data_IF_449590328380
#
_entry.id   IF_449590328380
#
_cell.length_a   1.000
_cell.length_b   1.000
_cell.length_c   1.000
_cell.angle_alpha   90.00
_cell.angle_beta   90.00
_cell.angle_gamma   90.00
#
_symmetry.space_group_name_H-M   'P 1'
#
loop_
_entity.id
_entity.type
_entity.pdbx_description
1 polymer ?
#
# COMPACT_ATOMS: atom_id res chain seq x y z
N UNK A 1 32.71 -20.81 -3.02
CA UNK A 1 31.28 -20.79 -2.62
C UNK A 1 30.05 -20.19 -4.03
N UNK A 2 29.52 -21.23 -3.94
CA UNK A 2 28.55 -21.49 -5.33
C UNK A 2 27.79 -19.95 -4.81
N UNK A 3 28.01 -18.93 -5.82
CA UNK A 3 27.21 -17.66 -5.84
C UNK A 3 25.49 -18.22 -6.26
N UNK A 4 24.98 -18.10 -4.97
CA UNK A 4 23.58 -18.49 -5.19
C UNK A 4 22.94 -17.05 -5.92
N UNK A 5 22.26 -17.49 -7.05
CA UNK A 5 21.77 -17.05 -8.15
C UNK A 5 20.81 -15.89 -7.47
N UNK A 6 20.46 -14.80 -7.78
CA UNK A 6 19.87 -13.88 -7.02
C UNK A 6 18.25 -14.32 -7.66
N UNK A 7 17.58 -13.63 -6.65
CA UNK A 7 16.23 -13.67 -7.16
C UNK A 7 15.64 -12.46 -8.15
N UNK A 8 15.23 -12.91 -9.21
CA UNK A 8 14.88 -11.49 -10.27
C UNK A 8 13.38 -11.06 -9.49
N UNK A 9 13.47 -9.43 -9.25
CA UNK A 9 12.05 -8.88 -8.67
C UNK A 9 11.99 -8.24 -9.94
N UNK A 10 10.77 -8.00 -10.70
CA UNK A 10 10.23 -6.66 -11.65
C UNK A 10 9.25 -6.25 -10.53
N UNK A 11 9.42 -4.57 -10.33
CA UNK A 11 8.60 -3.67 -9.27
C UNK A 11 7.95 -3.14 -10.41
N UNK A 12 6.77 -3.21 -11.00
CA UNK A 12 6.21 -2.45 -11.27
C UNK A 12 5.45 -1.28 -10.61
N UNK A 13 5.33 -0.04 -11.13
CA UNK A 13 5.17 1.45 -10.36
C UNK A 13 5.74 2.22 -9.42
N UNK A 14 7.23 1.44 -9.44
CA UNK A 14 8.49 1.76 -8.86
C UNK A 14 8.72 3.04 -8.06
N UNK A 15 7.83 4.32 -8.85
CA UNK A 15 7.87 5.49 -8.26
C UNK A 15 6.67 5.91 -7.20
N UNK A 16 5.77 4.75 -7.05
CA UNK A 16 4.50 4.57 -5.79
C UNK A 16 5.21 4.57 -4.76
N UNK A 17 4.71 4.93 -3.47
CA UNK A 17 4.85 5.11 -2.09
C UNK A 17 4.69 3.96 -1.96
N UNK A 18 4.19 2.92 -1.88
CA UNK A 18 4.47 1.64 -1.13
C UNK A 18 5.57 0.80 -1.69
N UNK A 19 5.59 1.13 -3.16
CA UNK A 19 7.33 0.86 -3.77
C UNK A 19 8.31 0.97 -3.29
N UNK A 20 8.48 2.54 -3.16
CA UNK A 20 9.94 3.00 -2.91
C UNK A 20 9.67 2.34 -1.19
N UNK A 21 9.09 2.31 -0.12
CA UNK A 21 9.05 1.73 1.04
C UNK A 21 9.67 0.51 0.80
N UNK A 22 9.07 -0.66 0.26
CA UNK A 22 9.12 -1.75 0.09
C UNK A 22 10.62 -1.83 -0.49
N UNK A 23 11.24 -1.09 -1.34
CA UNK A 23 12.23 -1.14 -2.55
C UNK A 23 13.39 -0.62 -0.81
N UNK A 24 13.08 0.63 -0.16
CA UNK A 24 14.09 0.78 0.67
C UNK A 24 14.69 -0.28 1.76
N UNK A 25 13.44 -1.28 2.16
CA UNK A 25 13.92 -2.60 2.65
C UNK A 25 14.26 -4.03 2.26
N UNK A 26 13.70 -3.98 1.34
CA UNK A 26 13.84 -5.02 0.50
C UNK A 26 15.26 -4.88 -0.32
N UNK A 27 15.93 -3.96 -0.70
CA UNK A 27 17.37 -3.83 -1.05
C UNK A 27 18.48 -4.23 -0.53
N UNK A 28 18.34 -4.40 0.83
CA UNK A 28 19.42 -4.57 2.14
C UNK A 28 19.69 -6.21 1.71
N UNK A 29 18.38 -7.24 0.98
CA UNK A 29 18.92 -8.19 0.70
C UNK A 29 19.96 -8.62 -0.33
N UNK A 30 20.87 -9.09 -0.36
CA UNK A 30 22.02 -9.11 -1.18
C UNK A 30 21.73 -10.56 -2.32
N UNK A 31 20.81 -11.45 -2.20
CA UNK A 31 19.96 -12.31 -2.68
C UNK A 31 18.53 -11.63 -3.84
N UNK A 32 18.90 -10.44 -3.79
CA UNK A 32 17.66 -10.31 -4.77
C UNK A 32 18.66 -8.93 -6.01
N UNK A 33 18.19 -8.99 -7.62
CA UNK A 33 18.30 -7.67 -8.11
C UNK A 33 16.80 -7.42 -8.66
N UNK A 34 16.88 -6.06 -8.45
CA UNK A 34 15.45 -5.00 -9.10
C UNK A 34 15.91 -4.65 -10.60
N UNK A 35 14.22 -4.88 -11.18
CA UNK A 35 14.01 -4.21 -12.36
C UNK A 35 12.92 -3.24 -12.16
N UNK A 36 13.18 -1.85 -12.34
CA UNK A 36 11.73 -1.05 -12.06
C UNK A 36 11.64 -0.68 -13.17
N UNK A 37 10.00 -0.69 -13.11
CA UNK A 37 9.33 -0.16 -14.37
C UNK A 37 8.35 1.31 -13.77
N UNK A 38 8.83 2.13 -14.63
CA UNK A 38 7.47 3.26 -14.61
C UNK A 38 7.67 3.89 -15.89
N UNK A 39 6.32 4.84 -15.63
CA UNK A 39 6.51 5.77 -17.11
C UNK A 39 7.56 7.05 -17.23
N UNK A 40 8.51 7.38 -16.28
CA UNK A 40 8.83 7.95 -16.45
C UNK A 40 11.00 7.26 -15.79
N UNK A 41 11.84 7.50 -16.54
CA UNK A 41 12.97 6.99 -16.28
C UNK A 41 13.69 7.88 -15.37
N UNK A 42 13.16 9.53 -15.56
CA UNK A 42 13.84 10.36 -14.87
C UNK A 42 12.61 10.08 -13.20
N UNK A 43 11.81 9.85 -13.01
CA UNK A 43 11.09 9.64 -11.64
C UNK A 43 11.89 8.44 -11.16
N UNK A 44 12.18 7.56 -11.83
CA UNK A 44 13.04 6.10 -11.38
C UNK A 44 14.13 6.51 -11.07
N UNK A 45 15.13 7.76 -11.51
CA UNK A 45 15.94 8.01 -10.75
C UNK A 45 16.05 8.80 -9.43
N UNK A 46 15.07 9.89 -9.46
CA UNK A 46 14.86 10.22 -8.19
C UNK A 46 14.23 9.33 -7.02
N UNK A 47 13.82 8.59 -7.69
CA UNK A 47 13.34 7.08 -6.51
C UNK A 47 14.29 6.69 -6.03
N UNK A 48 15.59 6.08 -6.54
CA UNK A 48 17.07 5.41 -6.45
C UNK A 48 17.90 6.27 -6.03
N UNK A 49 18.08 7.63 -5.75
CA UNK A 49 18.86 8.86 -5.25
C UNK A 49 18.13 8.50 -3.58
N UNK A 50 16.40 8.94 -3.12
CA UNK A 50 15.82 8.74 -2.17
C UNK A 50 15.72 7.74 -1.32
N UNK A 51 15.82 6.56 -2.40
CA UNK A 51 15.68 5.45 -1.14
C UNK A 51 17.24 4.81 -0.90
N UNK A 52 18.16 5.10 -1.80
CA UNK A 52 19.83 5.20 -1.47
C UNK A 52 19.87 3.76 -1.80
N UNK A 53 19.30 3.40 -3.12
CA UNK A 53 19.82 1.48 -3.51
C UNK A 53 20.57 1.78 -4.48
N UNK A 54 21.02 -0.08 -4.42
CA UNK A 54 22.24 -0.38 -5.23
C UNK A 54 21.70 -0.70 -6.94
N UNK A 55 22.74 -0.30 -7.43
CA UNK A 55 22.22 -0.52 -8.59
C UNK A 55 20.89 -1.47 -9.15
N UNK A 56 19.78 -0.79 -9.68
CA UNK A 56 18.66 -1.79 -10.29
C UNK A 56 18.74 -1.41 -11.50
N UNK A 57 18.23 -2.05 -12.30
CA UNK A 57 17.56 -2.13 -13.86
C UNK A 57 16.63 -1.35 -13.88
N UNK A 58 16.77 0.04 -14.70
CA UNK A 58 15.39 0.74 -15.08
C UNK A 58 14.65 0.50 -16.23
N UNK A 59 13.44 0.49 -16.23
CA UNK A 59 12.78 0.36 -17.37
C UNK A 59 11.69 0.78 -17.73
N UNK A 60 11.00 1.14 -19.16
CA UNK A 60 9.76 1.89 -19.24
C UNK A 60 8.69 0.32 -19.21
N UNK A 61 7.16 0.09 -19.16
CA UNK A 61 6.70 -1.13 -18.86
C UNK A 61 6.31 -1.52 -20.60
N UNK A 62 6.89 -1.42 -21.29
CA UNK A 62 7.03 -1.46 -22.65
C UNK A 62 8.20 -3.00 -22.72
N UNK A 63 8.88 -2.59 -21.84
CA UNK A 63 10.25 -4.06 -21.80
C UNK A 63 10.12 -4.62 -20.79
N UNK A 64 8.87 -5.05 -19.67
CA UNK A 64 8.61 -5.63 -19.12
C UNK A 64 8.32 -7.02 -19.80
N UNK A 65 8.00 -7.32 -20.74
CA UNK A 65 6.99 -8.68 -21.51
C UNK A 65 8.38 -9.41 -21.59
N UNK A 66 9.51 -8.70 -21.94
CA UNK A 66 11.28 -9.37 -22.73
C UNK A 66 11.61 -9.72 -21.76
N UNK A 67 11.88 -9.45 -20.01
CA UNK A 67 12.60 -10.29 -19.40
C UNK A 67 12.28 -11.22 -18.35
N UNK A 68 13.00 -11.42 -17.21
CA UNK A 68 12.98 -12.75 -17.14
C UNK A 68 12.62 -12.37 -15.36
N UNK A 69 11.84 -12.86 -15.10
CA UNK A 69 11.71 -12.30 -13.35
C UNK A 69 11.28 -13.58 -12.55
N UNK A 70 11.71 -14.00 -11.28
CA UNK A 70 11.13 -14.88 -10.37
C UNK A 70 9.74 -14.34 -9.70
N UNK A 71 10.08 -13.06 -9.66
CA UNK A 71 9.04 -12.42 -8.97
C UNK A 71 8.26 -11.02 -9.07
N UNK A 72 7.49 -10.89 -9.83
CA UNK A 72 6.52 -9.93 -9.80
C UNK A 72 5.58 -9.31 -8.52
N UNK A 73 6.49 -7.88 -8.42
CA UNK A 73 5.76 -6.85 -7.15
C UNK A 73 5.01 -5.69 -8.08
N UNK A 74 3.48 -6.26 -8.11
CA UNK A 74 2.28 -5.13 -8.89
C UNK A 74 2.15 -3.95 -7.83
N UNK A 75 2.60 -3.07 -8.11
CA UNK A 75 2.39 -1.55 -6.86
C UNK A 75 1.66 -0.70 -7.80
N UNK A 76 1.23 -1.22 -9.10
CA UNK A 76 0.51 -0.43 -10.07
C UNK A 76 -0.93 0.28 -10.00
N UNK A 77 -1.71 1.33 -10.25
CA UNK A 77 -2.97 1.63 -9.96
C UNK A 77 -2.76 3.32 -9.11
N UNK A 78 -4.76 3.87 -8.85
CA UNK A 78 -4.84 4.85 -8.43
C UNK A 78 -5.19 4.87 -7.19
N UNK A 79 -4.45 4.69 -6.27
CA UNK A 79 -4.44 4.49 -4.74
C UNK A 79 -4.67 6.02 -3.77
N UNK A 80 -4.32 7.56 -4.56
CA UNK A 80 -4.50 8.02 -4.06
C UNK A 80 -5.75 9.21 -3.53
N UNK A 81 -6.38 9.69 -2.62
CA UNK A 81 -8.06 10.02 -2.53
C UNK A 81 -8.50 11.11 -3.74
N UNK A 82 -7.40 11.86 -3.95
CA UNK A 82 -7.61 13.33 -4.71
C UNK A 82 -7.15 12.88 -6.07
N UNK A 83 -6.51 11.95 -6.40
CA UNK A 83 -6.58 11.46 -7.64
C UNK A 83 -7.75 10.55 -7.67
N UNK A 84 -8.49 9.46 -7.00
CA UNK A 84 -9.32 8.56 -7.32
C UNK A 84 -10.24 9.66 -7.83
N UNK A 85 -10.54 10.66 -6.78
CA UNK A 85 -11.62 11.62 -7.30
C UNK A 85 -12.34 12.30 -8.82
N UNK A 86 -10.75 12.77 -8.55
CA UNK A 86 -10.11 13.11 -10.16
C UNK A 86 -10.36 12.13 -11.61
N UNK A 87 -9.85 10.95 -10.93
CA UNK A 87 -10.00 10.39 -12.21
C UNK A 87 -11.04 9.51 -12.48
N UNK A 88 -12.01 9.21 -11.82
CA UNK A 88 -13.74 8.72 -11.48
C UNK A 88 -13.30 7.54 -12.13
N UNK A 89 -13.84 6.97 -13.98
CA UNK A 89 -14.02 6.02 -14.67
C UNK A 89 -12.60 5.47 -15.03
N UNK A 90 -11.56 6.36 -15.09
CA UNK A 90 -10.27 5.96 -15.60
C UNK A 90 -9.40 4.96 -14.69
N UNK A 91 -9.88 4.89 -13.15
CA UNK A 91 -9.27 3.45 -12.51
C UNK A 91 -9.78 2.13 -12.94
N UNK A 92 -10.48 1.92 -13.66
CA UNK A 92 -11.09 0.66 -14.21
C UNK A 92 -9.69 0.51 -15.54
N UNK A 93 -9.71 1.17 -16.66
CA UNK A 93 -8.65 0.84 -17.58
C UNK A 93 -7.58 0.78 -17.18
N UNK A 94 -6.99 1.63 -16.14
CA UNK A 94 -5.69 1.81 -15.64
C UNK A 94 -5.56 0.44 -14.77
N UNK A 95 -6.37 0.12 -13.99
CA UNK A 95 -6.34 -1.59 -13.30
C UNK A 95 -6.17 -2.42 -13.90
N UNK A 96 -6.90 -2.39 -14.81
CA UNK A 96 -7.33 -3.57 -15.96
C UNK A 96 -5.93 -3.94 -17.05
N UNK A 97 -5.31 -2.73 -17.72
CA UNK A 97 -4.02 -2.34 -18.12
C UNK A 97 -2.98 -3.28 -17.88
N UNK A 98 -2.64 -2.99 -16.49
CA UNK A 98 -1.60 -3.61 -15.55
C UNK A 98 -1.77 -5.04 -15.53
N UNK A 99 -3.22 -4.96 -14.61
CA UNK A 99 -3.70 -6.28 -14.50
C UNK A 99 -3.38 -7.82 -15.58
N UNK A 100 -3.45 -7.22 -16.37
CA UNK A 100 -3.58 -7.87 -17.63
C UNK A 100 -2.46 -8.19 -18.49
N UNK A 101 -1.50 -6.98 -18.43
CA UNK A 101 0.08 -7.13 -18.82
C UNK A 101 0.50 -8.67 -17.70
N UNK A 102 0.63 -7.90 -16.43
CA UNK A 102 0.81 -9.53 -15.29
C UNK A 102 0.81 -10.93 -15.65
N UNK A 103 -0.87 -10.95 -16.22
CA UNK A 103 -1.49 -12.19 -16.34
C UNK A 103 -0.95 -12.79 -17.46
N UNK A 104 -1.01 -11.95 -18.47
CA UNK A 104 -0.44 -12.74 -20.06
C UNK A 104 1.46 -12.75 -20.04
N UNK A 105 1.78 -12.33 -18.90
CA UNK A 105 3.47 -12.49 -18.70
C UNK A 105 3.18 -14.09 -17.46
N UNK A 106 2.59 -13.99 -16.91
CA UNK A 106 2.03 -15.54 -16.14
C UNK A 106 1.87 -16.63 -16.73
N UNK A 107 0.94 -16.43 -18.06
CA UNK A 107 0.72 -17.52 -18.66
C UNK A 107 1.84 -18.31 -19.76
N UNK A 108 3.15 -17.15 -19.95
CA UNK A 108 4.27 -17.70 -20.74
C UNK A 108 5.30 -18.24 -19.51
N UNK A 109 5.25 -17.55 -18.32
CA UNK A 109 6.30 -17.67 -17.08
C UNK A 109 5.43 -18.69 -16.01
N UNK A 110 5.14 -19.47 -15.60
CA UNK A 110 3.73 -19.94 -14.85
C UNK A 110 4.68 -20.52 -13.45
N UNK A 111 6.48 -20.63 -13.30
CA UNK A 111 6.98 -20.55 -12.57
C UNK A 111 7.11 -18.96 -11.55
N UNK A 112 6.42 -17.72 -11.84
CA UNK A 112 6.69 -17.08 -11.20
C UNK A 112 5.86 -16.46 -10.33
N UNK A 113 5.88 -15.52 -9.45
CA UNK A 113 5.06 -15.10 -8.20
C UNK A 113 5.39 -13.88 -8.52
N UNK A 114 3.55 -13.77 -8.69
CA UNK A 114 2.79 -12.63 -8.87
C UNK A 114 2.42 -11.82 -6.96
N UNK A 115 3.00 -10.96 -6.90
CA UNK A 115 2.02 -10.14 -5.66
C UNK A 115 1.80 -8.65 -5.75
N UNK A 116 0.64 -8.72 -5.75
CA UNK A 116 -0.10 -7.50 -6.29
C UNK A 116 -0.89 -6.88 -4.90
N UNK A 117 -0.45 -5.65 -4.92
CA UNK A 117 -0.74 -5.08 -4.04
C UNK A 117 -2.22 -4.37 -4.02
N UNK A 118 -2.80 -5.14 -3.69
CA UNK A 118 -4.50 -4.76 -3.44
C UNK A 118 -4.90 -3.99 -2.11
N UNK A 119 -6.46 -3.95 -1.59
CA UNK A 119 -6.68 -3.29 -0.73
C UNK A 119 -7.78 -4.29 0.13
N UNK A 120 -7.81 -3.13 1.13
CA UNK A 120 -9.46 -3.59 1.95
C UNK A 120 -10.52 -3.34 1.65
N UNK A 121 -10.13 -1.99 0.37
CA UNK A 121 -11.54 -1.59 -0.30
C UNK A 121 -12.21 -2.74 -0.99
N UNK A 122 -11.51 -4.16 -0.95
CA UNK A 122 -12.46 -5.22 -1.64
C UNK A 122 -13.13 -5.56 -1.01
N UNK A 123 -13.35 -5.11 0.44
CA UNK A 123 -14.59 -5.67 1.36
C UNK A 123 -15.79 -5.05 1.07
N UNK A 124 -15.56 -3.63 0.30
CA UNK A 124 -16.79 -2.25 0.30
C UNK A 124 -16.76 -1.27 0.92
N UNK A 125 -17.11 0.00 0.72
CA UNK A 125 -17.16 0.80 0.85
C UNK A 125 -16.93 1.52 2.47
N UNK A 126 -18.03 0.72 3.29
CA UNK A 126 -18.64 0.61 4.48
C UNK A 126 -17.84 -0.16 5.64
N UNK A 127 -17.02 0.52 6.66
CA UNK A 127 -16.80 -0.59 7.96
C UNK A 127 -17.02 0.31 9.35
N UNK A 128 -18.44 -0.12 9.41
CA UNK A 128 -18.98 -0.02 10.69
C UNK A 128 -18.72 -0.77 12.16
N UNK A 129 -17.67 -1.93 11.16
CA UNK A 129 -17.14 -2.71 12.10
C UNK A 129 -16.04 -3.15 11.43
N UNK A 130 -14.78 -3.97 12.21
CA UNK A 130 -13.34 -4.37 11.23
C UNK A 130 -14.12 -5.98 10.39
N UNK A 131 -13.11 -5.82 9.38
CA UNK A 131 -13.59 -7.05 8.64
C UNK A 131 -12.85 -8.59 8.73
N UNK A 132 -13.09 -9.65 8.50
CA UNK A 132 -12.93 -11.03 8.28
C UNK A 132 -12.47 -11.61 7.42
N UNK A 133 -12.09 -12.98 7.07
CA UNK A 133 -12.20 -13.68 6.20
C UNK A 133 -13.80 -13.84 5.29
N UNK A 134 -14.65 -14.22 6.62
CA UNK A 134 -15.94 -14.07 6.86
C UNK A 134 -16.56 -12.70 6.36
N UNK A 135 -16.27 -12.12 6.05
CA UNK A 135 -17.12 -10.74 5.74
C UNK A 135 -17.51 -10.54 3.83
N UNK A 136 -18.52 -10.89 3.76
CA UNK A 136 -19.72 -11.04 2.63
C UNK A 136 -19.57 -9.18 2.10
N UNK A 137 -19.02 -8.94 1.01
CA UNK A 137 -19.52 -8.09 0.31
C UNK A 137 -20.93 -7.82 -0.50
N UNK A 138 -21.71 -6.76 0.06
CA UNK A 138 -22.76 -6.51 -0.64
C UNK A 138 -22.53 -5.02 -1.66
N UNK A 139 -23.30 -5.63 -2.78
CA UNK A 139 -23.15 -4.25 -3.74
C UNK A 139 -24.37 -3.97 -4.12
N UNK A 140 -25.27 -2.64 -4.21
CA UNK A 140 -26.35 -2.03 -5.06
C UNK A 140 -25.68 -2.09 -6.32
N UNK A 141 -25.83 -2.87 -7.38
CA UNK A 141 -25.31 -2.82 -8.86
C UNK A 141 -26.27 -1.52 -9.32
N UNK A 142 -27.48 -1.41 -9.14
CA UNK A 142 -28.39 -0.46 -9.81
C UNK A 142 -28.08 1.28 -9.02
N UNK A 143 -27.30 1.46 -8.11
CA UNK A 143 -26.82 2.67 -7.58
C UNK A 143 -25.70 2.43 -7.20
N UNK A 144 -24.26 1.73 -8.42
CA UNK A 144 -23.41 2.25 -8.10
C UNK A 144 -22.53 3.68 -8.14
N UNK A 145 -22.09 4.49 -7.07
CA UNK A 145 -21.10 5.50 -7.22
C UNK A 145 -19.80 5.97 -7.39
N UNK A 146 -19.36 6.66 -7.44
CA UNK A 146 -17.71 6.87 -7.45
C UNK A 146 -16.76 6.15 -6.44
N UNK A 147 -17.75 6.06 -5.21
CA UNK A 147 -16.90 5.71 -3.85
C UNK A 147 -16.79 3.99 -4.22
N UNK A 148 -17.53 3.56 -5.31
CA UNK A 148 -17.27 2.20 -4.81
C UNK A 148 -16.43 1.95 -6.56
N UNK A 149 -15.98 2.84 -7.35
CA UNK A 149 -15.20 2.12 -8.30
C UNK A 149 -14.06 1.71 -8.00
N UNK A 150 -13.51 1.92 -6.66
CA UNK A 150 -11.99 1.67 -6.60
C UNK A 150 -11.98 0.34 -6.04
N UNK A 151 -13.24 -0.16 -5.17
CA UNK A 151 -13.22 -1.57 -4.81
C UNK A 151 -13.80 -2.41 -5.70
N UNK A 152 -14.57 -2.00 -6.46
CA UNK A 152 -14.79 -2.80 -7.59
C UNK A 152 -13.79 -3.22 -8.62
N UNK A 153 -12.77 -2.40 -8.85
CA UNK A 153 -12.01 -2.35 -10.17
C UNK A 153 -10.97 -3.61 -9.32
N UNK A 154 -10.45 -3.35 -7.40
CA UNK A 154 -9.95 -4.44 -6.95
C UNK A 154 -10.25 -5.62 -7.04
N UNK A 155 -11.48 -5.61 -6.76
CA UNK A 155 -12.73 -7.06 -6.43
C UNK A 155 -12.00 -7.68 -7.89
N UNK A 156 -12.80 -6.79 -9.29
CA UNK A 156 -12.39 -7.49 -10.28
C UNK A 156 -11.36 -8.05 -10.55
N UNK A 157 -9.74 -7.21 -9.87
CA UNK A 157 -8.22 -7.58 -10.34
C UNK A 157 -8.55 -9.30 -9.64
N UNK A 158 -8.75 -9.03 -8.48
CA UNK A 158 -8.48 -10.33 -7.46
C UNK A 158 -9.56 -11.85 -8.03
N UNK A 159 -10.77 -11.09 -8.55
CA UNK A 159 -11.59 -12.50 -9.35
C UNK A 159 -10.86 -13.05 -10.58
N UNK A 160 -10.37 -12.25 -11.32
CA UNK A 160 -9.35 -13.05 -12.38
C UNK A 160 -8.09 -13.90 -11.71
N UNK A 161 -7.60 -12.97 -10.60
CA UNK A 161 -6.70 -13.84 -10.27
C UNK A 161 -6.91 -15.28 -9.87
N UNK A 162 -8.27 -15.36 -9.16
CA UNK A 162 -8.54 -16.61 -8.67
C UNK A 162 -9.28 -17.56 -9.68
N UNK A 163 -9.62 -17.02 -10.66
CA UNK A 163 -10.17 -17.66 -11.84
C UNK A 163 -9.10 -18.05 -12.93
N UNK A 164 -7.31 -17.77 -12.93
CA UNK A 164 -6.19 -18.27 -13.59
C UNK A 164 -5.74 -19.54 -12.97
N UNK A 165 -6.09 -20.22 -13.13
CA UNK A 165 -5.69 -21.72 -12.81
C UNK A 165 -4.01 -21.77 -13.13
N UNK A 166 -3.05 -21.22 -13.53
CA UNK A 166 -1.72 -21.53 -13.37
C UNK A 166 -1.09 -20.89 -12.83
N UNK A 167 -1.12 -20.21 -11.87
CA UNK A 167 -0.86 -18.51 -11.60
C UNK A 167 -0.25 -18.97 -9.96
N UNK A 168 1.04 -18.56 -9.70
CA UNK A 168 1.03 -18.02 -7.90
C UNK A 168 0.88 -16.70 -7.77
N UNK A 169 -0.55 -16.51 -7.75
CA UNK A 169 -0.96 -14.75 -7.54
C UNK A 169 -1.33 -14.44 -6.13
N UNK A 170 -0.85 -13.74 -5.53
CA UNK A 170 -0.87 -13.23 -4.02
C UNK A 170 -1.26 -12.07 -3.95
N UNK A 171 -2.64 -11.97 -3.33
CA UNK A 171 -3.19 -10.12 -3.34
C UNK A 171 -2.86 -9.86 -1.84
N UNK A 172 -2.03 -9.19 -1.62
CA UNK A 172 -1.68 -8.19 -0.49
C UNK A 172 -2.71 -6.90 0.03
N UNK A 173 -3.93 -7.41 0.80
CA UNK A 173 -4.88 -6.35 0.70
C UNK A 173 -4.76 -5.44 2.09
N UNK A 174 -4.18 -4.65 1.28
CA UNK A 174 -3.39 -3.70 2.41
C UNK A 174 -4.46 -2.08 2.94
N UNK A 175 -4.76 -2.33 4.49
CA UNK A 175 -5.89 -1.43 4.64
C UNK A 175 -5.30 0.55 5.18
N UNK A 176 -4.24 0.36 5.62
CA UNK A 176 -3.17 1.26 5.55
C UNK A 176 -2.45 1.40 5.59
N UNK A 177 -1.17 2.05 5.33
CA UNK A 177 -0.01 2.12 4.85
C UNK A 177 0.50 3.65 4.78
N UNK A 178 1.61 3.36 5.57
CA UNK A 178 2.74 4.78 6.13
C UNK A 178 3.90 4.52 6.44
N UNK A 179 4.94 5.79 5.61
CA UNK A 179 6.37 5.49 5.57
C UNK A 179 6.61 7.22 5.32
N UNK A 180 8.19 7.08 5.70
CA UNK A 180 8.76 8.73 4.90
C UNK A 180 8.24 8.97 3.83
N UNK A 181 7.97 8.01 3.06
CA UNK A 181 7.66 8.14 1.58
C UNK A 181 6.25 8.71 1.09
N UNK A 182 5.64 9.19 1.90
CA UNK A 182 4.60 10.01 1.33
C UNK A 182 4.79 11.15 1.04
N UNK A 183 3.60 11.70 -0.14
CA UNK A 183 3.44 12.28 -0.96
C UNK A 183 3.08 13.70 0.33
N UNK A 184 3.40 14.68 1.20
CA UNK A 184 2.87 15.56 1.81
C UNK A 184 1.54 16.40 1.38
N UNK A 185 1.12 16.48 0.29
CA UNK A 185 0.21 16.70 -0.65
C UNK A 185 -0.94 15.94 -0.77
N UNK A 186 -1.01 14.35 -0.62
CA UNK A 186 -1.97 13.82 -0.73
C UNK A 186 -3.05 14.11 0.63
N UNK A 187 -4.24 13.99 0.55
CA UNK A 187 -5.37 14.37 1.14
C UNK A 187 -5.81 12.91 2.18
N UNK A 188 -4.95 12.60 2.97
CA UNK A 188 -4.75 11.34 4.16
C UNK A 188 -4.50 12.28 5.30
N UNK A 189 -5.63 11.67 6.42
CA UNK A 189 -5.68 12.22 7.93
C UNK A 189 -4.12 12.13 8.00
N UNK A 190 -3.19 10.72 7.68
CA UNK A 190 -2.11 11.22 8.60
C UNK A 190 -1.21 11.77 7.94
N UNK A 191 -1.08 12.68 6.39
CA UNK A 191 -0.30 13.28 5.59
C UNK A 191 -0.78 14.61 6.31
N UNK A 192 -1.95 15.06 6.62
CA UNK A 192 -2.85 16.15 7.47
C UNK A 192 -2.04 16.93 8.70
N UNK A 193 -1.73 15.41 9.49
CA UNK A 193 -1.14 15.26 10.61
C UNK A 193 0.61 16.49 11.00
N UNK A 194 1.09 15.16 9.63
CA UNK A 194 2.81 15.77 9.33
C UNK A 194 2.48 16.89 8.88
N UNK A 195 1.84 17.55 7.77
CA UNK A 195 1.90 19.07 7.05
C UNK A 195 1.75 19.88 8.70
N UNK A 196 0.87 19.35 9.72
CA UNK A 196 0.47 20.40 10.51
C UNK A 196 1.71 20.74 11.30
N UNK A 197 2.40 19.44 11.60
CA UNK A 197 4.20 19.27 12.06
C UNK A 197 4.40 20.49 11.68
N UNK A 198 4.88 19.74 10.33
CA UNK A 198 6.24 20.78 9.74
C UNK A 198 5.61 22.11 9.40
N UNK A 199 4.68 22.37 9.66
CA UNK A 199 4.03 23.69 9.19
C UNK A 199 3.55 24.57 10.29
N UNK A 200 3.76 23.94 11.21
CA UNK A 200 3.47 24.55 13.06
C UNK A 200 2.02 25.07 12.85
N UNK A 201 1.03 24.61 11.86
CA UNK A 201 -0.48 24.97 11.99
C UNK A 201 -1.48 23.72 12.54
N UNK A 202 -2.40 24.31 13.06
CA UNK A 202 -3.33 23.93 13.77
C UNK A 202 -4.04 22.60 12.87
N UNK A 203 -3.79 21.15 13.63
CA UNK A 203 -4.85 20.27 12.78
C UNK A 203 -6.69 20.43 13.08
N UNK A 204 -7.53 20.51 12.51
CA UNK A 204 -8.73 20.51 12.52
C UNK A 204 -9.38 19.44 12.41
N UNK A 205 -10.04 18.73 13.44
CA UNK A 205 -11.19 17.48 12.89
C UNK A 205 -12.51 17.68 13.98
N UNK A 206 -12.85 16.87 13.42
CA UNK A 206 -14.66 16.39 14.08
C UNK A 206 -14.34 15.78 14.99
N UNK A 207 -15.52 15.70 15.62
CA UNK A 207 -15.59 14.47 16.86
C UNK A 207 -15.86 12.82 16.72
N UNK A 208 -16.15 12.72 15.28
CA UNK A 208 -16.12 11.16 15.02
C UNK A 208 -15.04 10.74 15.35
N UNK A 209 -14.76 9.55 16.00
CA UNK A 209 -13.72 8.69 16.08
C UNK A 209 -13.54 7.77 15.29
N UNK A 210 -12.44 7.25 14.79
CA UNK A 210 -12.04 6.03 13.61
C UNK A 210 -11.01 5.40 13.95
N UNK A 211 -10.61 3.86 13.51
CA UNK A 211 -9.29 3.21 13.72
C UNK A 211 -9.20 2.48 12.57
N UNK A 212 -7.98 2.71 12.57
CA UNK A 212 -7.23 2.55 11.07
C UNK A 212 -5.78 1.88 11.31
N UNK A 213 -5.47 1.16 10.70
CA UNK A 213 -4.77 -0.24 10.42
C UNK A 213 -3.65 0.44 9.50
N UNK A 214 -2.39 0.37 10.38
CA UNK A 214 -1.05 1.83 9.56
C UNK A 214 -0.18 0.35 9.40
N UNK A 215 0.31 -0.03 8.79
CA UNK A 215 1.29 -1.51 8.23
C UNK A 215 2.22 -0.57 8.38
N UNK A 216 3.85 -0.88 8.88
CA UNK A 216 4.55 -0.29 9.05
C UNK A 216 5.90 -1.05 7.51
N UNK A 217 6.57 -0.43 6.86
CA UNK A 217 6.99 -0.93 5.86
C UNK A 217 7.98 -2.11 5.94
N UNK A 218 8.92 -2.06 7.28
CA UNK A 218 9.71 -3.51 7.67
C UNK A 218 8.63 -4.54 7.52
N UNK A 219 7.62 -4.13 8.32
CA UNK A 219 6.16 -5.37 8.19
C UNK A 219 5.96 -6.12 6.81
N UNK A 220 5.14 -5.08 6.05
CA UNK A 220 4.72 -5.41 5.12
C UNK A 220 6.52 -6.19 4.33
N UNK A 221 7.65 -5.22 4.18
CA UNK A 221 8.96 -6.37 3.19
C UNK A 221 9.04 -7.42 3.89
N UNK A 222 9.00 -8.11 5.10
CA UNK A 222 8.78 -8.86 6.03
C UNK A 222 7.89 -9.97 5.25
N UNK A 223 6.75 -9.78 5.33
CA UNK A 223 5.64 -10.39 4.35
C UNK A 223 6.05 -10.44 3.21
N UNK A 224 6.37 -9.73 2.34
CA UNK A 224 6.59 -9.82 0.84
C UNK A 224 7.63 -10.98 0.85
N UNK A 225 8.76 -10.50 2.13
CA UNK A 225 9.90 -11.73 1.63
C UNK A 225 9.69 -13.34 2.26
N UNK A 226 8.83 -13.07 3.19
CA UNK A 226 7.90 -15.03 3.40
C UNK A 226 7.38 -15.25 2.23
N UNK A 227 6.65 -14.52 1.61
CA UNK A 227 5.87 -14.72 0.37
C UNK A 227 6.80 -15.40 -1.10
N UNK A 228 8.06 -15.01 -1.27
CA UNK A 228 9.08 -14.84 -1.98
C UNK A 228 9.94 -16.24 -1.52
N UNK A 229 9.64 -16.85 -0.09
CA UNK A 229 11.04 -17.63 0.27
C UNK A 229 9.87 -18.90 0.01
N UNK A 230 8.34 -18.70 0.38
CA UNK A 230 7.75 -20.29 -0.09
C UNK A 230 7.30 -20.36 -1.75
N UNK A 231 7.79 -19.30 -1.93
CA UNK A 231 7.51 -19.34 -4.13
C UNK A 231 6.48 -19.90 -4.40
N UNK A 232 5.71 -20.84 -3.82
CA UNK A 232 4.67 -21.12 -4.54
C UNK A 232 3.07 -21.18 -3.64
N UNK A 233 2.44 -19.66 -3.80
CA UNK A 233 1.45 -19.42 -3.00
C UNK A 233 0.48 -18.61 -4.34
N UNK A 234 -1.33 -18.78 -3.93
CA UNK A 234 -1.98 -17.90 -4.53
C UNK A 234 -2.81 -18.02 -3.45
N UNK A 235 -3.87 -16.52 -3.34
CA UNK A 235 -4.63 -16.38 -2.84
C UNK A 235 -4.43 -14.77 -2.20
N UNK A 236 -5.65 -14.12 -1.31
CA UNK A 236 -5.52 -12.93 -0.67
C UNK A 236 -5.42 -13.30 0.42
N UNK A 237 -4.29 -11.99 1.24
CA UNK A 237 -3.85 -11.78 2.80
C UNK A 237 -3.63 -10.81 2.81
N UNK A 238 -4.86 -10.28 3.80
CA UNK A 238 -5.30 -9.18 4.55
C UNK A 238 -3.60 -9.01 5.45
N UNK A 239 -3.09 -7.48 5.02
CA UNK A 239 -1.57 -7.07 6.09
C UNK A 239 -2.08 -6.44 6.94
N UNK A 240 -1.88 -6.52 7.96
CA UNK A 240 -2.05 -5.98 8.95
C UNK A 240 -1.06 -5.39 10.34
N UNK A 241 -1.19 -4.59 10.96
CA UNK A 241 -0.32 -4.57 12.12
C UNK A 241 -0.16 -5.11 13.65
N UNK A 242 0.72 -4.66 14.24
CA UNK A 242 0.66 -5.88 15.93
C UNK A 242 -0.69 -5.09 16.57
N UNK A 243 -1.18 -3.76 16.34
CA UNK A 243 -2.37 -3.21 16.95
C UNK A 243 -3.15 -2.06 15.93
N UNK A 244 -4.21 -2.49 15.26
CA UNK A 244 -4.90 -0.68 15.10
C UNK A 244 -4.64 0.44 16.09
N UNK A 245 -4.83 1.97 15.44
CA UNK A 245 -5.43 2.90 16.64
C UNK A 245 -6.17 3.75 16.05
N UNK A 246 -6.87 4.53 17.29
CA UNK A 246 -8.03 5.31 17.20
C UNK A 246 -7.47 6.59 17.03
N UNK A 247 -8.53 7.23 16.24
CA UNK A 247 -7.98 8.50 16.02
C UNK A 247 -7.19 9.62 17.03
N UNK A 248 -8.23 9.45 18.14
CA UNK A 248 -7.86 10.55 19.06
C UNK A 248 -6.59 10.24 19.65
N UNK A 249 -6.51 8.56 19.98
CA UNK A 249 -5.44 8.34 20.46
C UNK A 249 -3.98 8.72 19.95
N UNK A 250 -4.05 9.26 18.27
CA UNK A 250 -2.81 9.13 17.45
C UNK A 250 -2.69 10.98 17.75
N UNK A 251 -3.80 11.43 17.51
CA UNK A 251 -4.06 13.15 18.17
C UNK A 251 -3.52 13.41 19.44
N UNK A 252 -3.90 12.04 20.61
CA UNK A 252 -3.14 13.20 21.79
C UNK A 252 -1.60 12.35 21.59
N UNK A 253 -1.61 11.49 21.39
CA UNK A 253 0.00 11.09 21.24
C UNK A 253 1.09 12.35 20.54
N UNK A 254 0.68 12.43 19.04
CA UNK A 254 1.47 13.82 18.60
C UNK A 254 1.14 15.27 19.30
N UNK A 255 0.10 15.42 20.02
CA UNK A 255 -0.29 16.82 21.01
C UNK A 255 0.84 16.61 21.97
N UNK A 256 1.07 15.71 22.44
CA UNK A 256 1.89 15.06 23.82
C UNK A 256 3.48 15.01 23.40
N UNK A 257 4.00 14.64 22.57
CA UNK A 257 5.00 14.11 21.99
C UNK A 257 5.53 14.98 20.83
N UNK A 258 5.05 15.71 20.03
CA UNK A 258 5.55 16.21 19.10
C UNK A 258 5.01 17.87 19.48
N UNK A 259 4.06 18.07 20.15
CA UNK A 259 3.35 19.26 19.90
C UNK A 259 2.85 19.59 18.91
N UNK A 260 1.53 18.85 18.55
CA UNK A 260 0.74 18.88 17.68
C UNK A 260 -0.47 19.82 18.37
N UNK A 261 -0.98 21.28 17.55
CA UNK A 261 -1.78 21.91 18.16
C UNK A 261 -3.28 21.01 17.53
N UNK A 262 -4.20 20.33 18.08
CA UNK A 262 -5.35 19.96 17.87
C UNK A 262 -6.55 20.79 18.00
N UNK A 263 -7.82 20.98 16.82
CA UNK A 263 -8.78 21.36 16.98
C UNK A 263 -10.08 20.68 16.72
N UNK A 264 -11.02 20.61 17.57
CA UNK A 264 -11.61 19.40 17.29
C UNK A 264 -13.25 20.78 17.18
N UNK A 265 -13.82 20.18 15.81
CA UNK A 265 -15.20 21.19 15.37
C UNK A 265 -16.48 20.31 15.31
N UNK A 266 -17.53 20.47 15.84
CA UNK A 266 -18.68 19.56 15.89
C UNK A 266 -19.38 19.98 14.36
N UNK A 267 -18.89 20.79 13.53
CA UNK A 267 -19.68 20.94 12.46
C UNK A 267 -18.70 20.60 11.37
N UNK A 268 -17.63 20.18 11.47
CA UNK A 268 -16.40 19.35 10.59
C UNK A 268 -17.29 18.30 10.03
N UNK A 269 -16.97 18.26 8.34
CA UNK A 269 -17.05 17.29 7.49
C UNK A 269 -16.03 16.84 6.61
N UNK A 270 -15.30 15.97 7.11
CA UNK A 270 -13.95 15.23 6.40
C UNK A 270 -14.55 14.45 4.86
N UNK A 271 -14.36 15.29 3.41
CA UNK A 271 -14.75 14.63 2.35
C UNK A 271 -13.64 13.37 2.04
N UNK A 272 -14.77 12.16 2.23
CA UNK A 272 -14.00 10.73 1.70
C UNK A 272 -14.34 10.53 0.32
N UNK A 273 -13.12 9.60 -0.20
CA UNK A 273 -13.09 9.36 -1.58
C UNK A 273 -14.16 8.17 -1.98
N UNK A 274 -13.66 7.54 -0.57
CA UNK A 274 -14.35 5.80 -0.80
C UNK A 274 -15.10 5.40 0.34
N UNK A 275 -16.26 6.29 0.99
CA UNK A 275 -17.15 6.27 1.75
C UNK A 275 -16.79 6.23 3.05
N UNK A 276 -17.43 5.83 3.88
CA UNK A 276 -17.23 6.09 5.58
C UNK A 276 -16.52 4.87 6.08
N UNK A 277 -15.54 4.99 7.00
CA UNK A 277 -14.67 4.23 7.48
C UNK A 277 -14.89 3.95 8.80
N UNK A 278 -15.58 3.77 9.90
CA UNK A 278 -14.83 3.74 11.35
C UNK A 278 -14.16 2.62 11.69
N UNK A 279 -14.16 1.84 11.10
CA UNK A 279 -13.20 0.31 11.69
C UNK A 279 -12.41 -0.06 10.62
N UNK A 280 -11.61 0.39 9.89
CA UNK A 280 -10.85 0.23 8.76
C UNK A 280 -9.82 -0.84 9.29
N UNK A 281 -10.08 -2.11 8.70
CA UNK A 281 -9.07 -2.61 9.62
C UNK A 281 -9.46 -4.55 9.33
N UNK A 282 -8.12 -5.35 9.67
CA UNK A 282 -9.05 -6.78 9.59
C UNK A 282 -8.68 -8.00 10.46
N UNK A 283 -9.58 -8.08 10.93
CA UNK A 283 -9.43 -9.11 12.14
C UNK A 283 -8.60 -10.83 11.45
N UNK A 284 -8.60 -11.01 10.07
CA UNK A 284 -8.45 -12.12 9.32
C UNK A 284 -6.97 -12.04 9.94
N UNK A 285 -6.26 -13.35 10.14
CA UNK A 285 -4.73 -14.27 10.27
C UNK A 285 -4.01 -15.00 9.55
N UNK A 286 -5.01 -15.03 8.47
CA UNK A 286 -4.37 -16.23 7.63
C UNK A 286 -2.78 -15.73 7.27
N UNK A 287 -2.80 -14.31 7.31
CA UNK A 287 -0.75 -14.04 6.81
C UNK A 287 -0.39 -14.89 7.89
N UNK A 288 -0.74 -15.80 9.13
CA UNK A 288 -0.06 -16.54 10.00
C UNK A 288 0.64 -17.63 9.63
N UNK A 289 -0.45 -18.36 9.10
CA UNK A 289 -0.29 -19.81 8.51
C UNK A 289 1.28 -19.59 7.27
N UNK A 290 2.03 -18.76 7.29
CA UNK A 290 2.88 -18.18 6.36
C UNK A 290 4.06 -17.95 6.98
N UNK A 291 3.47 -17.47 8.34
CA UNK A 291 5.04 -17.04 9.10
C UNK A 291 4.60 -15.71 9.64
N UNK A 292 4.02 -14.62 8.83
CA UNK A 292 4.07 -13.24 9.17
C UNK A 292 3.56 -13.26 11.11
N UNK A 293 4.48 -12.37 11.21
CA UNK A 293 4.25 -11.89 12.49
C UNK A 293 4.74 -10.25 12.85
N UNK A 294 3.80 -9.34 12.11
CA UNK A 294 4.47 -7.89 12.81
C UNK A 294 4.81 -7.55 14.32
N UNK A 295 5.57 -6.79 13.79
CA UNK A 295 6.17 -5.94 14.78
C UNK A 295 6.02 -4.74 15.24
N UNK A 296 5.57 -4.30 14.23
CA UNK A 296 4.82 -2.47 14.67
C UNK A 296 3.36 -2.35 15.10
N UNK A 297 2.88 -1.46 15.94
CA UNK A 297 1.47 -1.50 15.98
C UNK A 297 1.12 -0.10 15.27
N UNK A 298 0.39 0.22 15.07
CA UNK A 298 0.05 1.68 14.14
C UNK A 298 0.37 3.03 14.58
N UNK A 299 0.57 2.80 16.10
CA UNK A 299 1.10 4.12 16.19
C UNK A 299 2.20 4.10 16.59
N UNK A 300 2.89 2.89 16.69
CA UNK A 300 4.99 3.11 16.52
C UNK A 300 5.23 3.44 15.25
N UNK A 301 4.46 3.02 14.09
CA UNK A 301 4.59 3.01 12.32
C UNK A 301 4.54 4.86 12.21
N UNK A 302 3.61 5.18 12.88
CA UNK A 302 2.92 6.63 13.00
C UNK A 302 3.94 7.82 13.05
N UNK A 303 4.53 7.04 14.57
CA UNK A 303 5.24 7.70 15.12
C UNK A 303 6.91 7.54 14.37
N UNK A 304 7.87 6.43 14.52
CA UNK A 304 8.60 6.36 13.79
C UNK A 304 8.84 6.89 12.47
N UNK A 305 8.06 6.86 11.47
CA UNK A 305 8.11 7.06 10.31
C UNK A 305 7.59 9.20 10.35
N UNK A 306 7.02 9.33 10.58
CA UNK A 306 6.87 10.99 11.19
C UNK A 306 8.40 11.49 11.91
N UNK A 307 8.82 10.76 12.77
CA UNK A 307 10.08 11.15 13.23
C UNK A 307 11.45 11.58 11.85
N UNK A 308 11.34 10.11 11.03
CA UNK A 308 11.87 10.36 10.03
C UNK A 308 11.53 11.24 8.78
N UNK A 309 10.37 11.34 8.61
CA UNK A 309 10.30 12.89 7.95
C UNK A 309 10.81 14.02 8.19
N UNK A 310 10.72 14.54 9.79
CA UNK A 310 10.96 16.06 10.60
C UNK A 310 12.29 15.45 10.27
N UNK A 311 13.04 14.36 10.56
CA UNK A 311 14.68 14.87 10.36
C UNK A 311 14.96 14.92 9.49
N UNK A 312 14.51 14.81 8.35
CA UNK A 312 14.68 14.76 6.54
C UNK A 312 14.30 15.92 6.28
N UNK A 313 13.98 16.88 6.88
CA UNK A 313 13.72 18.67 6.65
C UNK A 313 14.06 18.94 7.50
N UNK A 314 15.12 19.18 8.12
CA UNK A 314 15.91 20.22 9.27
C UNK A 314 15.15 21.61 9.13
N UNK A 315 14.85 22.24 8.29
CA UNK A 315 14.81 23.89 7.67
C UNK A 315 13.15 24.16 8.33
N UNK A 316 12.77 23.36 9.02
CA UNK A 316 11.36 23.80 9.26
C UNK A 316 11.48 24.22 10.73
N UNK A 317 12.65 24.38 11.77
CA UNK A 317 12.59 24.57 12.86
C UNK A 317 12.78 26.01 13.50
#
# INVERSE_FOLDING_TARGET
METLARKRIALLGATGHIAQALLSHLCERRDYEFFLFARSAERLDEVLKRVRVLPAQKAGYEEFPRGEYDVILNGTGIGDPKRLREAKAEIFPVTERFDQLVLEYLSRHPGTLSLNLSSGAVYGKEFFRPVDDTTALQLNINHLGREDFYGVAKIHSEAKHRAFDRGNIVDLRIFGFFSRFIDPRADYFKNKVVACLQNRAEFVTGPGNMIRDYVHPRDLAALVSLCIAKGTLNGGYDVYSLKPAAKFEILDHFRKHFGLKVRVEENFHAATATGPKDHYYSLSRKAEGIGYRPQYSSLETLVEETKSILESNPNLG
#
